data_IF_684274869216
#
_entry.id   IF_684274869216
#
_cell.length_a   1.000
_cell.length_b   1.000
_cell.length_c   1.000
_cell.angle_alpha   90.00
_cell.angle_beta   90.00
_cell.angle_gamma   90.00
#
_symmetry.space_group_name_H-M   'P 1'
#
loop_
_entity.id
_entity.type
_entity.pdbx_description
1 polymer ?
#
# COMPACT_ATOMS: atom_id res chain seq x y z
N UNK A 1 -5.00 -11.19 -27.01
CA UNK A 1 -6.37 -10.87 -26.86
C UNK A 1 -6.75 -10.33 -28.22
N UNK A 2 -5.68 -9.26 -28.56
CA UNK A 2 -5.41 -8.51 -30.08
C UNK A 2 -5.16 -9.64 -31.27
N UNK A 3 -4.80 -10.32 -31.46
CA UNK A 3 -4.45 -11.38 -32.24
C UNK A 3 -5.43 -11.91 -33.07
N UNK A 4 -6.90 -11.37 -32.59
CA UNK A 4 -7.51 -12.07 -33.15
C UNK A 4 -8.36 -10.82 -33.95
N UNK A 5 -8.29 -9.82 -34.26
CA UNK A 5 -8.66 -8.56 -35.23
C UNK A 5 -7.42 -8.35 -36.34
N UNK A 6 -7.94 -7.74 -37.67
CA UNK A 6 -6.86 -7.77 -38.52
C UNK A 6 -6.32 -6.32 -37.93
N UNK A 7 -5.25 -6.09 -38.39
CA UNK A 7 -4.60 -4.95 -38.52
C UNK A 7 -4.88 -3.50 -38.29
N UNK A 8 -6.00 -3.20 -39.15
CA UNK A 8 -7.05 -2.05 -39.58
C UNK A 8 -7.68 -1.67 -38.49
N UNK A 9 -8.34 -3.03 -37.70
CA UNK A 9 -9.18 -3.09 -36.79
C UNK A 9 -8.71 -3.10 -34.92
N UNK A 10 -7.57 -3.91 -35.20
CA UNK A 10 -6.28 -3.32 -33.68
C UNK A 10 -5.82 -1.91 -33.93
N UNK A 11 -6.13 -1.24 -35.30
CA UNK A 11 -5.29 0.35 -35.14
C UNK A 11 -6.41 0.95 -34.11
N UNK A 12 -7.73 0.65 -34.80
CA UNK A 12 -8.92 1.27 -34.92
C UNK A 12 -9.24 1.32 -33.15
N UNK A 13 -9.15 0.13 -32.53
CA UNK A 13 -9.09 -0.61 -31.18
C UNK A 13 -8.12 0.59 -30.23
N UNK A 14 -7.15 0.61 -30.61
CA UNK A 14 -6.02 1.45 -29.85
C UNK A 14 -6.43 2.70 -30.36
N UNK A 15 -6.48 3.23 -31.19
CA UNK A 15 -7.42 4.30 -31.23
C UNK A 15 -8.51 4.59 -30.44
N UNK A 16 -9.40 3.66 -30.20
CA UNK A 16 -10.87 3.98 -29.49
C UNK A 16 -9.94 4.49 -27.95
N UNK A 17 -8.96 3.17 -27.50
CA UNK A 17 -8.83 3.32 -26.10
C UNK A 17 -8.22 4.26 -25.84
N UNK A 18 -7.30 5.05 -26.74
CA UNK A 18 -6.57 5.83 -26.46
C UNK A 18 -8.00 7.52 -25.96
N UNK A 19 -8.87 7.19 -26.87
CA UNK A 19 -9.73 8.67 -26.89
C UNK A 19 -10.98 8.40 -25.93
N UNK A 20 -11.30 7.06 -25.52
CA UNK A 20 -11.94 6.73 -24.26
C UNK A 20 -11.03 7.46 -22.95
N UNK A 21 -9.46 7.08 -23.13
CA UNK A 21 -8.60 7.29 -22.30
C UNK A 21 -8.40 9.10 -21.98
N UNK A 22 -8.05 9.54 -23.08
CA UNK A 22 -8.09 11.35 -23.14
C UNK A 22 -9.34 11.79 -22.93
N UNK A 23 -10.81 11.16 -23.09
CA UNK A 23 -12.18 11.91 -22.37
C UNK A 23 -12.29 11.75 -20.67
N UNK A 24 -12.03 10.53 -20.51
CA UNK A 24 -11.76 10.32 -18.86
C UNK A 24 -10.90 11.32 -18.07
N UNK A 25 -9.43 11.25 -18.83
CA UNK A 25 -8.63 12.17 -18.16
C UNK A 25 -8.48 13.77 -18.32
N UNK A 26 -9.48 14.41 -19.44
CA UNK A 26 -10.33 15.49 -19.49
C UNK A 26 -11.05 15.91 -18.22
N UNK A 27 -11.74 14.82 -17.85
CA UNK A 27 -12.85 14.98 -17.15
C UNK A 27 -12.23 15.07 -15.73
N UNK A 28 -11.14 14.89 -15.85
CA UNK A 28 -10.72 14.71 -14.03
C UNK A 28 -10.80 13.20 -13.72
N UNK A 29 -11.54 12.55 -14.34
CA UNK A 29 -11.64 11.21 -13.72
C UNK A 29 -10.40 9.99 -13.66
N UNK A 30 -9.82 10.06 -14.77
CA UNK A 30 -8.66 9.12 -15.20
C UNK A 30 -7.60 9.45 -14.85
N UNK A 31 -7.23 10.61 -14.22
CA UNK A 31 -5.79 11.01 -13.31
C UNK A 31 -6.59 9.99 -11.91
N UNK A 32 -7.24 9.88 -11.93
CA UNK A 32 -7.89 8.85 -10.62
C UNK A 32 -8.53 7.55 -11.01
N UNK A 33 -7.79 7.02 -11.93
CA UNK A 33 -8.16 5.81 -12.29
C UNK A 33 -7.46 4.73 -12.35
N UNK A 34 -6.00 4.77 -12.37
CA UNK A 34 -5.28 3.44 -12.04
C UNK A 34 -5.92 3.16 -10.56
N UNK A 35 -5.87 1.84 -10.17
CA UNK A 35 -6.79 1.87 -9.25
C UNK A 35 -5.29 1.34 -8.62
N UNK A 36 -5.39 1.34 -6.86
CA UNK A 36 -4.61 1.04 -5.77
C UNK A 36 -4.88 -0.19 -5.81
N UNK A 37 -3.28 -1.11 -6.05
CA UNK A 37 -3.17 -2.31 -5.59
C UNK A 37 -2.50 -2.65 -4.49
N UNK A 38 -3.85 -3.43 -3.52
CA UNK A 38 -3.25 -3.91 -1.95
C UNK A 38 -2.91 -4.98 -2.16
N UNK A 39 -1.29 -5.53 -1.62
CA UNK A 39 -0.70 -6.76 -1.84
C UNK A 39 -0.62 -7.12 -0.67
N UNK A 40 -0.15 -8.54 -0.22
CA UNK A 40 0.92 -9.06 1.06
C UNK A 40 2.76 -8.30 0.63
N UNK A 41 3.04 -8.09 1.62
CA UNK A 41 4.99 -7.85 1.75
C UNK A 41 5.49 -8.45 1.12
N UNK A 42 6.44 -8.76 0.39
CA UNK A 42 7.35 -9.38 0.13
C UNK A 42 8.90 -9.12 0.18
N UNK A 43 9.53 -9.82 0.12
CA UNK A 43 11.28 -9.48 0.27
C UNK A 43 11.44 -8.19 -0.62
N UNK A 44 12.10 -7.29 0.76
CA UNK A 44 12.73 -5.95 0.30
C UNK A 44 11.18 -4.46 0.55
N UNK A 45 10.31 -5.24 0.51
CA UNK A 45 9.25 -3.95 1.13
C UNK A 45 9.41 -3.80 2.55
N UNK A 46 10.08 -4.10 3.25
CA UNK A 46 9.80 -3.45 4.77
C UNK A 46 11.56 -2.95 4.62
N UNK A 47 12.52 -3.68 3.91
CA UNK A 47 13.65 -2.65 3.89
C UNK A 47 13.05 -0.87 2.81
N UNK A 48 12.37 -1.29 2.39
CA UNK A 48 11.44 0.01 1.53
C UNK A 48 10.66 0.75 2.91
N UNK A 49 9.89 0.20 3.29
CA UNK A 49 9.10 0.92 4.61
C UNK A 49 9.95 1.54 5.69
N UNK A 50 11.25 0.94 5.75
CA UNK A 50 12.09 1.32 7.09
C UNK A 50 13.00 2.64 6.02
N UNK A 51 12.97 2.74 4.71
CA UNK A 51 13.61 4.01 4.47
C UNK A 51 12.68 4.95 4.16
N UNK A 52 11.50 4.56 3.82
CA UNK A 52 10.57 5.79 3.21
C UNK A 52 9.93 6.47 4.38
N UNK A 53 9.88 5.58 5.75
CA UNK A 53 9.63 6.68 6.99
C UNK A 53 10.49 7.02 7.26
N UNK A 54 12.26 6.35 7.35
CA UNK A 54 13.16 7.73 7.81
C UNK A 54 13.10 8.89 7.01
N UNK A 55 13.08 9.07 6.08
CA UNK A 55 12.99 9.90 4.36
C UNK A 55 11.88 11.15 4.94
N UNK A 56 10.22 10.34 5.19
CA UNK A 56 9.17 11.28 5.50
C UNK A 56 9.14 12.09 6.98
N UNK A 57 9.42 11.36 7.97
CA UNK A 57 9.94 11.79 9.25
C UNK A 57 10.77 12.84 9.36
N UNK A 58 11.62 12.39 8.68
CA UNK A 58 13.54 13.14 8.62
C UNK A 58 12.79 14.71 8.33
N UNK A 59 12.16 15.17 7.02
CA UNK A 59 11.59 15.93 6.10
C UNK A 59 10.33 16.72 7.14
N UNK A 60 9.76 16.21 7.37
CA UNK A 60 8.12 16.65 8.08
C UNK A 60 8.58 17.12 9.91
N UNK A 61 9.37 16.19 10.50
CA UNK A 61 9.17 16.58 11.56
C UNK A 61 10.53 16.92 12.74
N UNK A 62 11.60 16.40 11.82
CA UNK A 62 13.29 17.03 12.11
C UNK A 62 13.68 15.72 13.00
N UNK A 63 12.46 14.76 13.17
CA UNK A 63 13.66 13.57 13.96
C UNK A 63 15.05 13.36 13.05
N UNK A 64 15.76 12.71 13.85
CA UNK A 64 16.94 12.18 13.65
C UNK A 64 16.96 10.92 13.12
N UNK A 65 18.19 9.92 12.58
CA UNK A 65 18.10 8.87 12.93
C UNK A 65 17.47 7.50 13.75
N UNK A 66 17.43 7.67 14.80
CA UNK A 66 16.89 7.28 15.80
C UNK A 66 15.53 6.80 15.68
N UNK A 67 14.60 7.57 14.79
CA UNK A 67 13.24 7.16 14.20
C UNK A 67 13.50 6.13 12.99
N UNK A 68 14.47 6.05 12.20
CA UNK A 68 14.61 5.51 10.64
C UNK A 68 15.31 3.98 11.64
N UNK A 69 15.88 3.95 12.87
CA UNK A 69 16.22 2.40 13.45
C UNK A 69 15.09 2.18 14.85
N UNK A 70 14.38 3.06 15.00
CA UNK A 70 13.26 2.51 15.59
C UNK A 70 12.42 1.37 14.48
N UNK A 71 11.89 2.37 13.63
CA UNK A 71 11.18 1.82 12.18
C UNK A 71 11.60 0.31 12.08
N UNK A 72 13.36 0.17 11.63
CA UNK A 72 14.14 -0.94 11.71
C UNK A 72 13.90 -2.42 12.13
N UNK A 73 13.99 -1.80 13.85
CA UNK A 73 13.48 -2.67 14.81
C UNK A 73 12.22 -3.32 14.50
N UNK A 74 11.27 -2.42 14.94
CA UNK A 74 9.92 -3.02 14.12
C UNK A 74 10.08 -3.99 12.70
N UNK A 75 10.32 -3.71 11.97
CA UNK A 75 10.37 -4.55 10.60
C UNK A 75 11.20 -5.74 10.81
N UNK A 76 12.82 -6.01 11.80
CA UNK A 76 13.67 -7.05 11.60
C UNK A 76 12.77 -7.92 13.52
N UNK A 77 11.67 -7.06 14.11
CA UNK A 77 10.96 -7.98 15.02
C UNK A 77 9.82 -8.67 14.46
N UNK A 78 9.05 -7.97 13.24
CA UNK A 78 8.17 -8.51 12.62
C UNK A 78 8.39 -9.77 11.79
N UNK A 79 9.79 -9.65 10.66
CA UNK A 79 10.30 -11.21 10.23
C UNK A 79 10.76 -11.89 11.18
N UNK A 80 11.08 -11.68 12.15
CA UNK A 80 11.55 -12.83 12.90
C UNK A 80 10.88 -13.46 13.78
N UNK A 81 9.49 -12.99 13.91
CA UNK A 81 8.32 -13.39 14.67
C UNK A 81 6.76 -13.61 13.96
N UNK A 82 6.88 -13.43 12.61
CA UNK A 82 6.00 -13.19 11.41
C UNK A 82 5.13 -14.62 11.72
N UNK A 83 4.04 -14.47 12.68
CA UNK A 83 2.93 -15.15 12.43
C UNK A 83 1.68 -15.18 11.09
N UNK A 84 1.60 -15.55 9.83
CA UNK A 84 0.62 -15.25 9.06
C UNK A 84 -0.73 -15.39 9.71
N UNK A 85 -0.95 -16.20 10.55
CA UNK A 85 -2.00 -16.40 11.10
C UNK A 85 -2.67 -15.35 12.37
N UNK A 86 -2.00 -14.33 12.50
CA UNK A 86 -2.90 -13.68 13.83
C UNK A 86 -1.60 -12.08 12.97
N UNK A 87 -0.78 -11.88 11.91
CA UNK A 87 0.24 -10.94 11.63
C UNK A 87 -0.31 -10.47 10.13
N UNK A 88 0.34 -9.36 9.86
CA UNK A 88 0.42 -9.63 8.21
C UNK A 88 0.24 -7.79 7.91
N UNK A 89 1.44 -7.79 7.31
CA UNK A 89 1.42 -6.31 6.13
C UNK A 89 1.32 -6.47 5.18
N UNK A 90 0.74 -5.29 4.67
CA UNK A 90 0.29 -4.52 3.55
C UNK A 90 1.13 -3.71 2.43
N UNK A 91 1.55 -4.04 1.55
CA UNK A 91 1.71 -3.02 0.74
C UNK A 91 0.70 -2.18 -0.58
N UNK A 92 0.53 -0.97 -0.91
CA UNK A 92 -0.31 -0.72 -1.88
C UNK A 92 0.95 0.47 -2.72
N UNK A 93 0.32 -0.37 -4.01
CA UNK A 93 1.48 -0.05 -5.12
C UNK A 93 -0.01 1.12 -6.00
N UNK A 94 0.64 1.37 -7.48
CA UNK A 94 -0.17 2.44 -7.58
C UNK A 94 1.10 2.24 -9.04
N UNK A 95 0.73 2.21 -10.54
CA UNK A 95 1.38 1.73 -11.66
C UNK A 95 2.30 0.94 -11.28
N UNK A 96 2.74 -0.08 -10.33
CA UNK A 96 3.45 -1.05 -10.34
C UNK A 96 4.48 -0.22 -8.76
N UNK A 97 4.30 0.85 -8.79
CA UNK A 97 5.35 2.00 -7.48
C UNK A 97 4.40 1.59 -6.14
N UNK A 98 5.49 1.11 -5.21
CA UNK A 98 4.92 1.28 -3.73
C UNK A 98 4.27 2.76 -3.13
N UNK A 99 3.43 3.00 -2.69
CA UNK A 99 2.91 4.26 -2.47
C UNK A 99 2.27 4.00 -1.08
N UNK A 100 2.23 3.22 -0.40
CA UNK A 100 2.07 2.78 0.70
C UNK A 100 2.18 1.38 1.87
N UNK A 101 1.94 1.95 2.81
CA UNK A 101 1.72 -0.01 3.38
C UNK A 101 1.22 0.31 4.75
N UNK A 102 1.08 -0.81 5.58
CA UNK A 102 0.48 -0.58 6.48
C UNK A 102 0.64 -2.16 7.23
N UNK A 103 0.97 -2.31 8.66
CA UNK A 103 1.06 -3.94 9.64
C UNK A 103 0.48 -3.58 10.36
N UNK A 104 -0.01 -5.11 10.37
CA UNK A 104 -1.03 -5.17 11.65
C UNK A 104 -0.18 -6.68 12.32
N UNK A 105 -0.04 -6.13 13.49
CA UNK A 105 1.36 -7.08 15.04
C UNK A 105 0.52 -7.42 15.70
N UNK A 106 0.95 -8.19 16.62
CA UNK A 106 0.31 -8.81 17.64
C UNK A 106 0.70 -7.72 18.88
N UNK A 107 -0.43 -7.35 20.03
CA UNK A 107 -0.23 -6.24 20.81
C UNK A 107 0.07 -7.20 22.09
N UNK A 108 0.37 -6.24 23.59
CA UNK A 108 1.19 -6.85 24.60
C UNK A 108 0.35 -7.69 24.94
N UNK A 109 -1.03 -7.28 25.17
CA UNK A 109 -2.50 -8.41 25.75
C UNK A 109 -2.48 -8.91 24.56
N UNK A 110 -3.55 -10.35 24.93
CA UNK A 110 -3.96 -11.54 24.58
C UNK A 110 -5.29 -10.68 23.63
N UNK A 111 -5.18 -10.96 22.46
CA UNK A 111 -6.46 -10.50 21.81
C UNK A 111 -6.53 -8.96 20.95
N UNK A 112 -5.75 -8.47 21.36
CA UNK A 112 -5.30 -7.24 21.30
C UNK A 112 -4.62 -7.27 20.02
N UNK A 113 -4.79 -6.48 19.06
CA UNK A 113 -3.70 -6.44 17.84
C UNK A 113 -3.26 -4.79 17.78
N UNK A 114 -2.18 -4.57 16.80
CA UNK A 114 -1.29 -3.35 17.37
C UNK A 114 -1.22 -2.95 15.59
N UNK A 115 -1.79 -1.61 15.37
CA UNK A 115 -1.45 -1.27 14.00
C UNK A 115 -0.18 -0.36 14.08
N UNK A 116 0.32 -0.60 12.67
CA UNK A 116 1.86 -0.23 12.75
C UNK A 116 2.47 0.36 11.57
N UNK A 117 3.21 1.09 11.04
CA UNK A 117 3.85 1.13 9.71
C UNK A 117 3.00 1.76 8.68
N UNK A 118 1.73 2.85 9.21
CA UNK A 118 0.87 3.06 8.20
C UNK A 118 1.95 4.29 7.32
N UNK A 119 1.95 4.31 6.58
CA UNK A 119 2.74 5.52 5.31
C UNK A 119 1.20 5.42 4.06
N UNK A 120 1.31 6.90 3.14
CA UNK A 120 0.89 6.96 2.94
C UNK A 120 1.74 7.95 1.62
N UNK A 121 2.25 7.89 0.48
CA UNK A 121 3.13 8.76 0.03
C UNK A 121 2.58 9.90 -0.64
N UNK A 122 3.07 11.33 -0.53
CA UNK A 122 2.21 12.25 -1.10
C UNK A 122 1.20 12.20 -2.33
N UNK A 123 1.65 11.98 -3.62
CA UNK A 123 1.36 11.34 -4.54
C UNK A 123 0.00 11.02 -4.71
N UNK A 124 -0.06 9.91 -3.37
CA UNK A 124 -1.37 8.91 -3.39
C UNK A 124 -1.98 9.65 -2.05
N UNK A 125 -2.39 10.61 -1.32
CA UNK A 125 -3.08 11.31 -0.56
C UNK A 125 -4.24 12.13 -1.01
N UNK A 126 -5.37 11.98 -0.52
CA UNK A 126 -6.64 12.51 -1.17
C UNK A 126 -7.50 11.73 -2.22
N UNK A 127 -7.03 10.63 -1.97
CA UNK A 127 -7.38 9.38 -2.91
C UNK A 127 -8.14 7.93 -2.13
N UNK A 128 -8.48 8.56 -0.54
CA UNK A 128 -8.74 8.00 0.06
C UNK A 128 -7.70 6.29 0.77
N UNK A 129 -6.60 6.27 0.41
CA UNK A 129 -5.90 5.22 0.40
C UNK A 129 -5.57 4.56 1.81
N UNK A 130 -5.23 6.01 2.69
CA UNK A 130 -5.32 5.74 4.05
C UNK A 130 -6.61 4.74 4.64
N UNK A 131 -7.64 5.69 4.57
CA UNK A 131 -9.04 4.67 5.09
C UNK A 131 -9.22 3.14 4.18
N UNK A 132 -9.28 2.95 3.11
CA UNK A 132 -8.75 2.06 3.35
C UNK A 132 -7.47 0.50 3.28
N UNK A 133 -6.69 1.14 3.70
CA UNK A 133 -5.75 0.54 4.11
C UNK A 133 -5.98 0.01 5.78
N UNK A 134 -6.96 1.30 6.60
CA UNK A 134 -7.27 0.66 7.90
C UNK A 134 -7.79 -0.17 7.68
N UNK A 135 -9.23 -0.32 6.91
CA UNK A 135 -10.19 -1.18 6.99
C UNK A 135 -9.83 -2.54 6.36
N UNK A 136 -8.78 -2.60 5.42
CA UNK A 136 -8.09 -4.20 5.35
C UNK A 136 -7.37 -4.57 6.62
N UNK A 137 -6.73 -3.79 7.28
CA UNK A 137 -6.33 -4.07 9.14
C UNK A 137 -7.26 -4.30 9.60
N UNK A 138 -8.53 -3.76 9.64
CA UNK A 138 -9.88 -4.09 10.62
C UNK A 138 -10.47 -5.36 10.12
N UNK A 139 -10.59 -5.60 9.07
CA UNK A 139 -11.53 -7.06 8.35
C UNK A 139 -10.23 -8.10 8.64
N UNK A 140 -8.91 -7.86 8.61
CA UNK A 140 -7.63 -8.60 8.98
C UNK A 140 -8.11 -9.36 10.40
N UNK A 141 -8.16 -8.17 11.00
CA UNK A 141 -7.96 -8.00 12.84
C UNK A 141 -9.45 -8.61 12.97
N UNK A 142 -10.26 -8.85 12.82
CA UNK A 142 -11.96 -9.73 13.01
C UNK A 142 -11.59 -11.00 12.51
N UNK A 143 -11.10 -11.01 11.32
CA UNK A 143 -11.05 -12.74 11.04
C UNK A 143 -9.93 -12.93 11.54
N UNK A 144 -9.17 -12.70 12.19
CA UNK A 144 -7.90 -13.51 12.87
C UNK A 144 -8.40 -13.66 14.37
N UNK A 145 -9.48 -13.25 14.76
CA UNK A 145 -10.05 -13.28 15.98
C UNK A 145 -9.54 -12.42 17.19
N UNK A 146 -9.05 -11.26 16.76
CA UNK A 146 -9.31 -9.63 17.74
C UNK A 146 -10.04 -9.54 18.18
N UNK A 147 -10.44 -9.18 19.37
CA UNK A 147 -10.91 -8.80 20.18
C UNK A 147 -11.44 -7.18 20.48
N UNK A 148 -9.77 -6.32 19.74
CA UNK A 148 -9.96 -5.17 19.78
C UNK A 148 -8.14 -4.93 19.14
N UNK A 149 -8.48 -3.26 18.59
CA UNK A 149 -7.50 -2.53 17.70
C UNK A 149 -6.99 -1.63 18.16
#
# INVERSE_FOLDING_TARGET
MLSRFDETDQLRLLDAMNTIRDLLDRQGSMKFAQPFVVRSHRPGDLAWITRRHGELYAKRQGWDSSFETLVGQICEDFERNFDPASEHCWIAERAGERVGSIALARGDEEGVAKLRLLLVEEQARGFGLGSHLVDVCHQFARAAGYRKM
#
